data_IF_018160063359
#
_entry.id   IF_018160063359
#
_cell.length_a   1.000
_cell.length_b   1.000
_cell.length_c   1.000
_cell.angle_alpha   90.00
_cell.angle_beta   90.00
_cell.angle_gamma   90.00
#
_symmetry.space_group_name_H-M   'P 1'
#
loop_
_entity.id
_entity.type
_entity.pdbx_description
1 polymer ?
#
# COMPACT_ATOMS: atom_id res chain seq x y z
N UNK A 1 -54.17 -31.70 -66.11
CA UNK A 1 -54.30 -31.44 -64.53
C UNK A 1 -53.18 -30.75 -63.53
N UNK A 2 -53.34 -29.98 -62.53
CA UNK A 2 -52.83 -28.93 -61.69
C UNK A 2 -51.66 -29.27 -61.46
N UNK A 3 -50.57 -28.62 -62.09
CA UNK A 3 -49.27 -28.14 -61.82
C UNK A 3 -49.14 -27.25 -60.29
N UNK A 4 -49.04 -27.33 -58.79
CA UNK A 4 -48.64 -26.36 -58.12
C UNK A 4 -47.56 -25.82 -58.11
N UNK A 5 -47.45 -24.27 -58.40
CA UNK A 5 -46.33 -23.29 -58.23
C UNK A 5 -46.26 -23.44 -56.23
N UNK A 6 -44.74 -23.81 -55.97
CA UNK A 6 -44.48 -23.18 -54.54
C UNK A 6 -43.70 -22.15 -54.71
N UNK A 7 -44.48 -21.25 -54.08
CA UNK A 7 -44.08 -19.58 -53.33
C UNK A 7 -43.02 -19.74 -51.48
N UNK A 8 -41.90 -20.18 -52.12
CA UNK A 8 -40.83 -19.80 -50.63
C UNK A 8 -40.75 -18.57 -50.26
N UNK A 9 -41.56 -18.25 -48.88
CA UNK A 9 -40.85 -17.13 -48.55
C UNK A 9 -40.00 -17.25 -47.73
N UNK A 10 -38.74 -16.23 -47.95
CA UNK A 10 -37.69 -15.99 -47.36
C UNK A 10 -37.56 -15.23 -46.18
N UNK A 11 -37.37 -15.44 -45.08
CA UNK A 11 -37.37 -14.61 -43.67
C UNK A 11 -36.47 -14.51 -43.46
N UNK A 12 -35.84 -13.00 -43.62
CA UNK A 12 -34.55 -12.39 -43.29
C UNK A 12 -34.76 -12.17 -41.83
N UNK A 13 -34.65 -13.21 -41.05
CA UNK A 13 -34.38 -12.95 -39.65
C UNK A 13 -32.85 -11.60 -39.39
N UNK A 14 -32.89 -10.63 -39.12
CA UNK A 14 -32.39 -9.90 -38.39
C UNK A 14 -31.84 -9.93 -37.61
N UNK A 15 -30.57 -10.04 -36.91
CA UNK A 15 -29.88 -10.93 -35.50
C UNK A 15 -29.26 -9.35 -35.00
N UNK A 16 -29.70 -8.58 -34.23
CA UNK A 16 -29.49 -7.44 -33.70
C UNK A 16 -28.66 -7.70 -32.80
N UNK A 17 -27.46 -8.08 -32.60
CA UNK A 17 -26.43 -8.24 -31.50
C UNK A 17 -26.23 -7.13 -30.46
N UNK A 18 -27.20 -7.62 -29.65
CA UNK A 18 -27.34 -6.39 -28.75
C UNK A 18 -25.82 -6.51 -27.91
N UNK A 19 -25.05 -6.05 -28.36
CA UNK A 19 -23.70 -5.23 -27.66
C UNK A 19 -24.07 -4.24 -26.15
N UNK A 20 -23.81 -5.66 -24.90
CA UNK A 20 -23.92 -4.58 -23.85
C UNK A 20 -22.41 -3.70 -23.82
N UNK A 21 -22.55 -3.47 -23.85
CA UNK A 21 -21.45 -1.76 -23.96
C UNK A 21 -21.53 -1.97 -22.27
N UNK A 22 -20.47 -2.71 -21.50
CA UNK A 22 -20.14 -3.06 -20.18
C UNK A 22 -19.16 -1.26 -19.64
N UNK A 23 -19.77 -0.14 -19.78
CA UNK A 23 -18.94 1.28 -19.25
C UNK A 23 -17.18 0.50 -18.50
N UNK A 24 -16.13 0.72 -19.21
CA UNK A 24 -14.95 0.43 -19.50
C UNK A 24 -14.92 1.29 -17.85
N UNK A 25 -14.63 0.89 -16.64
CA UNK A 25 -14.37 1.80 -15.67
C UNK A 25 -12.77 1.81 -15.68
N UNK A 26 -12.19 1.66 -16.04
CA UNK A 26 -10.99 2.47 -16.54
C UNK A 26 -10.63 2.49 -18.06
N UNK A 27 -9.67 3.81 -18.15
CA UNK A 27 -9.27 4.65 -19.64
C UNK A 27 -8.67 3.52 -20.13
N UNK A 28 -7.96 4.22 -21.25
CA UNK A 28 -7.59 3.52 -22.39
C UNK A 28 -5.99 3.39 -21.51
N UNK A 29 -5.47 2.12 -21.84
CA UNK A 29 -3.61 1.71 -21.75
C UNK A 29 -2.85 3.01 -22.22
N UNK A 30 -1.77 3.63 -21.17
CA UNK A 30 -1.21 4.88 -21.34
C UNK A 30 0.34 4.58 -21.23
N UNK A 31 1.14 4.76 -22.17
CA UNK A 31 2.63 4.51 -21.90
C UNK A 31 3.47 5.86 -21.57
N UNK A 32 3.98 5.50 -20.77
CA UNK A 32 5.00 7.13 -20.53
C UNK A 32 6.18 6.51 -19.95
N UNK A 33 7.45 7.03 -20.87
CA UNK A 33 9.10 7.13 -20.20
C UNK A 33 9.41 7.56 -19.15
N UNK A 34 10.25 7.64 -18.80
CA UNK A 34 11.05 8.11 -16.93
C UNK A 34 11.23 9.76 -18.18
N UNK A 35 10.95 10.64 -17.25
CA UNK A 35 11.25 11.92 -18.31
C UNK A 35 13.07 12.16 -17.40
N UNK A 36 13.51 11.45 -16.64
CA UNK A 36 14.77 11.58 -15.90
C UNK A 36 15.25 9.78 -15.68
N UNK A 37 16.89 9.32 -15.50
CA UNK A 37 17.22 8.49 -14.98
C UNK A 37 18.64 8.84 -15.40
N UNK A 38 19.58 8.25 -14.01
CA UNK A 38 20.64 8.05 -13.94
C UNK A 38 21.06 6.87 -13.09
N UNK A 39 22.10 7.14 -12.79
CA UNK A 39 22.90 6.17 -11.88
C UNK A 39 23.49 6.74 -10.33
N UNK A 40 23.42 7.08 -9.90
CA UNK A 40 24.03 7.42 -8.41
C UNK A 40 25.43 6.86 -7.89
N UNK A 41 26.25 8.01 -7.14
CA UNK A 41 26.96 7.81 -6.61
C UNK A 41 26.43 6.50 -4.90
N UNK A 42 27.78 5.95 -4.68
CA UNK A 42 27.19 5.20 -3.25
C UNK A 42 26.67 6.49 -2.14
N UNK A 43 25.24 5.80 -1.76
CA UNK A 43 24.75 6.70 -1.18
C UNK A 43 25.58 7.23 0.29
N UNK A 44 26.73 6.17 0.83
CA UNK A 44 27.35 6.21 2.10
C UNK A 44 28.61 6.96 1.94
N UNK A 45 28.76 7.52 0.56
CA UNK A 45 29.86 9.33 0.11
C UNK A 45 28.83 10.49 0.10
N UNK A 46 27.74 10.14 -0.56
CA UNK A 46 26.62 11.38 -0.48
C UNK A 46 26.58 12.18 0.92
N UNK A 47 27.13 13.39 0.70
CA UNK A 47 27.17 14.30 1.95
C UNK A 47 25.34 14.60 2.43
N UNK A 48 25.13 14.69 3.84
CA UNK A 48 23.09 14.30 3.87
C UNK A 48 22.81 15.38 3.10
N UNK A 49 21.72 15.92 2.90
CA UNK A 49 21.14 17.14 2.63
C UNK A 49 20.53 17.82 4.33
N UNK A 50 20.72 19.19 4.35
CA UNK A 50 20.14 19.83 5.66
C UNK A 50 18.44 19.37 5.08
N UNK A 51 17.82 18.93 6.64
CA UNK A 51 16.62 19.20 6.58
C UNK A 51 15.85 20.36 6.68
N UNK A 52 14.98 20.20 5.67
CA UNK A 52 13.71 20.73 5.43
C UNK A 52 13.16 21.65 6.65
N UNK A 53 13.77 22.78 6.63
CA UNK A 53 13.19 23.94 7.64
C UNK A 53 11.65 24.22 7.91
N UNK A 54 11.42 24.25 9.31
CA UNK A 54 9.44 24.68 9.47
C UNK A 54 8.61 23.36 9.51
N UNK A 55 7.64 23.33 10.06
CA UNK A 55 6.85 22.22 10.31
C UNK A 55 5.65 22.32 9.21
N UNK A 56 5.28 21.28 8.30
CA UNK A 56 4.20 21.03 7.42
C UNK A 56 2.99 20.41 8.09
N UNK A 57 1.95 20.82 7.81
CA UNK A 57 0.73 20.21 8.13
C UNK A 57 -0.09 20.06 6.56
N UNK A 58 0.29 18.44 6.10
CA UNK A 58 -0.28 18.54 4.65
C UNK A 58 -1.53 17.99 4.58
N UNK A 59 -2.45 18.83 3.88
CA UNK A 59 -3.94 18.44 4.19
C UNK A 59 -4.33 17.03 3.93
N UNK A 60 -4.86 15.61 4.56
CA UNK A 60 -5.25 14.45 4.15
C UNK A 60 -6.74 14.63 3.33
N UNK A 61 -6.47 14.11 2.45
CA UNK A 61 -7.34 13.92 1.15
C UNK A 61 -8.27 12.94 1.45
N UNK A 62 -9.18 12.52 1.99
CA UNK A 62 -10.31 11.78 2.14
C UNK A 62 -11.13 11.56 0.79
N UNK A 63 -10.96 9.84 0.81
CA UNK A 63 -11.82 9.66 -0.83
C UNK A 63 -13.25 9.48 -0.74
N UNK A 64 -14.40 10.12 -1.19
CA UNK A 64 -15.64 10.17 -1.02
C UNK A 64 -15.80 8.73 -1.11
N UNK A 65 -17.10 8.49 -0.45
CA UNK A 65 -17.84 6.32 -0.73
C UNK A 65 -19.12 6.72 0.22
N UNK A 66 -19.96 5.97 -0.79
CA UNK A 66 -21.28 6.03 0.26
C UNK A 66 -21.14 5.37 1.64
N UNK A 67 -21.35 5.96 2.59
CA UNK A 67 -21.23 5.35 4.42
C UNK A 67 -22.35 5.03 4.20
N UNK A 68 -22.80 3.41 4.42
CA UNK A 68 -23.98 3.28 5.10
C UNK A 68 -24.37 3.57 6.38
N UNK A 69 -25.80 3.17 6.98
CA UNK A 69 -25.91 3.37 8.11
C UNK A 69 -24.99 2.00 9.10
N UNK A 70 -24.93 2.64 10.43
CA UNK A 70 -24.25 1.64 11.45
C UNK A 70 -25.00 0.38 11.56
N UNK A 71 -24.16 -0.84 10.87
CA UNK A 71 -24.69 -1.94 11.26
C UNK A 71 -23.74 -2.94 12.21
N UNK A 72 -23.99 -3.56 13.02
CA UNK A 72 -23.50 -4.43 13.34
C UNK A 72 -22.20 -5.56 12.63
N UNK A 73 -21.23 -5.72 13.25
CA UNK A 73 -20.37 -6.40 12.81
C UNK A 73 -20.30 -8.11 13.26
N UNK A 74 -20.78 -8.52 12.18
CA UNK A 74 -21.24 -10.31 12.88
C UNK A 74 -19.84 -10.66 12.69
N UNK A 75 -18.59 -10.42 12.82
CA UNK A 75 -17.27 -10.87 12.52
C UNK A 75 -16.72 -10.95 13.97
N UNK A 76 -16.95 -9.80 14.42
CA UNK A 76 -16.42 -8.88 16.18
C UNK A 76 -15.91 -9.74 16.34
N UNK A 77 -14.46 -9.71 16.55
CA UNK A 77 -13.61 -10.79 17.85
C UNK A 77 -13.82 -9.83 19.24
N UNK A 78 -14.43 -10.23 20.08
CA UNK A 78 -14.35 -9.32 21.31
C UNK A 78 -13.30 -10.15 22.71
N UNK A 79 -13.10 -11.36 22.41
CA UNK A 79 -12.17 -11.68 22.91
C UNK A 79 -10.99 -12.24 22.31
N UNK A 80 -9.31 -12.38 22.63
CA UNK A 80 -8.06 -12.93 22.13
C UNK A 80 -8.48 -14.51 22.14
N UNK A 81 -7.72 -14.65 21.14
CA UNK A 81 -7.47 -16.32 20.92
C UNK A 81 -6.28 -16.78 21.84
N UNK A 82 -6.19 -18.00 21.60
CA UNK A 82 -5.06 -18.63 22.55
C UNK A 82 -3.68 -18.65 22.28
N UNK A 83 -3.61 -18.59 20.73
CA UNK A 83 -2.44 -18.27 20.26
C UNK A 83 -1.80 -17.39 20.47
N UNK A 84 -0.22 -17.28 21.01
CA UNK A 84 0.90 -16.53 21.58
C UNK A 84 1.34 -16.49 20.30
N UNK A 85 1.97 -14.87 20.68
CA UNK A 85 2.79 -13.89 19.45
C UNK A 85 4.54 -15.14 19.74
N UNK A 86 5.15 -15.53 18.65
CA UNK A 86 6.39 -15.44 18.78
C UNK A 86 7.60 -14.57 19.72
N UNK A 87 8.27 -15.31 20.47
CA UNK A 87 9.09 -14.41 21.32
C UNK A 87 10.27 -13.36 20.28
N UNK A 88 10.08 -12.19 21.01
CA UNK A 88 10.60 -11.05 20.04
C UNK A 88 12.13 -11.18 20.37
N UNK A 89 12.88 -11.64 19.32
CA UNK A 89 14.21 -12.39 19.43
C UNK A 89 15.26 -10.62 19.36
N UNK A 90 14.76 -9.67 18.94
CA UNK A 90 15.60 -8.35 19.28
C UNK A 90 14.58 -7.11 18.90
N UNK A 91 14.94 -5.83 19.58
CA UNK A 91 13.90 -4.53 19.07
C UNK A 91 15.13 -3.52 19.56
N UNK A 92 14.80 -2.35 18.47
CA UNK A 92 15.28 -1.30 18.63
C UNK A 92 14.34 0.02 17.99
N UNK A 93 14.32 1.01 18.85
CA UNK A 93 13.63 1.93 18.62
C UNK A 93 13.10 2.57 17.17
N UNK A 94 13.92 2.78 16.03
CA UNK A 94 13.89 2.49 15.05
C UNK A 94 13.66 3.91 14.36
N UNK A 95 13.42 4.61 13.68
CA UNK A 95 13.64 6.13 13.44
C UNK A 95 12.25 7.02 14.16
N UNK A 96 12.39 7.84 15.24
CA UNK A 96 11.61 8.43 15.33
C UNK A 96 12.07 9.68 16.65
N UNK A 97 11.24 10.38 17.18
CA UNK A 97 11.44 11.43 18.10
C UNK A 97 12.22 10.99 19.27
N UNK A 98 13.58 11.23 19.53
CA UNK A 98 14.59 11.59 20.34
C UNK A 98 15.43 10.70 19.60
N UNK A 99 15.65 9.71 18.20
CA UNK A 99 16.67 8.98 17.99
C UNK A 99 17.53 10.28 17.17
N UNK A 100 18.72 9.50 17.11
CA UNK A 100 20.24 9.95 17.48
C UNK A 100 20.84 9.19 16.10
N UNK A 101 21.34 8.88 15.05
CA UNK A 101 22.24 8.39 14.23
C UNK A 101 23.69 9.03 13.65
N UNK A 102 23.83 8.70 12.51
CA UNK A 102 25.30 8.79 12.31
C UNK A 102 25.35 10.14 11.66
N UNK A 103 24.12 10.39 11.37
CA UNK A 103 23.95 11.65 10.19
C UNK A 103 23.22 12.70 11.34
N UNK A 104 23.20 12.30 12.52
CA UNK A 104 22.53 13.41 13.18
C UNK A 104 21.34 13.26 14.11
N UNK A 105 20.45 13.92 14.17
CA UNK A 105 19.54 13.78 15.21
C UNK A 105 18.18 13.89 14.05
N UNK A 106 17.02 12.85 14.47
CA UNK A 106 15.87 13.02 14.00
C UNK A 106 14.83 14.17 14.23
N UNK A 107 14.28 14.94 13.43
CA UNK A 107 13.51 15.73 14.26
C UNK A 107 12.08 15.34 13.14
N UNK A 108 10.84 15.67 13.78
CA UNK A 108 9.71 15.57 12.93
C UNK A 108 9.35 16.83 12.48
N UNK A 109 9.23 16.74 11.29
CA UNK A 109 8.78 18.33 10.57
C UNK A 109 7.80 18.15 9.73
N UNK A 110 6.69 16.89 9.76
CA UNK A 110 5.97 16.95 9.17
C UNK A 110 4.41 15.89 8.97
N UNK A 111 3.37 16.87 9.59
CA UNK A 111 2.37 15.78 9.57
C UNK A 111 1.57 15.59 8.60
N UNK A 112 1.00 14.23 7.90
CA UNK A 112 0.94 13.27 8.53
C UNK A 112 2.59 12.52 8.37
N UNK A 113 2.91 11.70 9.10
CA UNK A 113 4.41 11.33 9.26
C UNK A 113 4.38 10.26 7.87
N UNK A 114 3.44 9.82 7.63
CA UNK A 114 3.71 8.77 6.52
C UNK A 114 4.75 7.77 6.43
N UNK A 115 4.54 6.59 7.94
CA UNK A 115 5.51 6.03 7.91
C UNK A 115 5.59 4.50 7.18
N UNK A 116 6.89 4.34 7.01
CA UNK A 116 6.86 3.44 5.89
C UNK A 116 7.92 2.20 6.09
N UNK A 117 8.46 0.93 6.04
CA UNK A 117 9.47 0.51 6.16
C UNK A 117 9.43 -0.96 5.40
N UNK A 118 11.17 -1.51 5.31
CA UNK A 118 11.26 -3.02 5.18
C UNK A 118 12.07 -3.57 5.42
N UNK A 119 12.40 -4.64 5.88
CA UNK A 119 13.38 -5.56 6.11
C UNK A 119 13.93 -6.10 4.77
N UNK A 120 15.07 -6.07 5.05
CA UNK A 120 16.11 -6.81 3.41
C UNK A 120 16.37 -8.04 3.88
N UNK A 121 17.77 -8.56 3.72
CA UNK A 121 18.65 -9.77 3.73
C UNK A 121 18.85 -9.36 5.39
N UNK A 122 20.18 -8.24 5.50
CA UNK A 122 21.06 -7.84 6.20
C UNK A 122 20.53 -6.57 6.96
N UNK A 123 19.97 -5.62 6.46
CA UNK A 123 19.38 -4.22 6.79
C UNK A 123 18.07 -4.22 6.83
N UNK A 124 17.53 -3.64 7.63
CA UNK A 124 15.95 -3.07 8.03
C UNK A 124 16.35 -1.21 7.33
N UNK A 125 15.19 -0.90 6.52
CA UNK A 125 15.14 0.58 5.90
C UNK A 125 13.81 1.07 6.45
N UNK A 126 13.55 2.12 7.16
CA UNK A 126 12.76 3.13 7.62
C UNK A 126 12.69 4.64 7.36
N UNK A 127 11.44 4.85 6.91
CA UNK A 127 11.51 6.40 5.82
C UNK A 127 10.03 6.92 6.65
N UNK A 128 9.85 7.95 7.32
CA UNK A 128 9.59 8.75 8.14
C UNK A 128 9.11 9.65 7.56
N UNK A 129 8.06 9.60 6.62
CA UNK A 129 8.06 11.01 5.72
C UNK A 129 9.22 11.57 5.09
N UNK A 130 9.67 12.51 5.62
CA UNK A 130 10.51 13.80 5.06
C UNK A 130 12.29 12.85 5.31
N UNK A 131 12.09 12.01 5.79
CA UNK A 131 13.49 11.11 6.69
C UNK A 131 13.55 10.03 6.58
N UNK A 132 14.94 8.99 6.03
CA UNK A 132 15.04 7.98 6.19
C UNK A 132 16.40 7.45 6.91
N UNK A 133 16.40 6.06 7.85
CA UNK A 133 17.76 5.88 8.06
C UNK A 133 17.40 4.30 7.94
N UNK A 134 18.66 3.71 7.58
CA UNK A 134 18.94 2.09 7.65
C UNK A 134 19.84 1.52 8.25
N UNK A 135 19.33 1.03 9.31
CA UNK A 135 19.56 -0.16 10.28
C UNK A 135 20.13 -1.96 9.82
N UNK A 136 21.30 -2.08 10.36
CA UNK A 136 21.80 -3.50 10.66
C UNK A 136 20.54 -4.03 10.92
N UNK A 137 20.04 -5.43 10.52
CA UNK A 137 19.28 -6.03 11.18
C UNK A 137 19.57 -6.98 12.58
N UNK A 138 20.85 -7.33 12.43
CA UNK A 138 20.89 -8.35 13.20
C UNK A 138 21.56 -7.48 14.72
N UNK A 139 22.12 -6.49 14.94
CA UNK A 139 22.06 -5.65 15.92
C UNK A 139 21.22 -3.91 16.14
N UNK A 140 20.41 -3.81 15.24
CA UNK A 140 19.59 -2.58 15.16
C UNK A 140 20.49 -0.70 15.56
N UNK A 141 21.73 -1.48 15.03
CA UNK A 141 22.61 -0.07 14.66
C UNK A 141 22.09 0.20 13.69
N UNK A 142 21.91 1.85 13.60
CA UNK A 142 21.43 2.77 12.25
C UNK A 142 23.22 2.91 11.85
N UNK A 143 23.59 2.88 10.38
CA UNK A 143 24.14 2.28 9.80
C UNK A 143 24.54 3.42 8.71
N UNK A 144 23.13 4.09 8.66
CA UNK A 144 23.09 5.26 7.59
C UNK A 144 22.02 5.82 8.18
N UNK A 145 21.89 7.64 8.29
CA UNK A 145 20.89 8.03 8.53
C UNK A 145 20.90 8.57 9.93
N UNK A 146 19.61 9.74 10.37
CA UNK A 146 18.44 10.05 9.91
C UNK A 146 19.17 10.83 8.60
N UNK A 147 18.78 10.86 7.54
CA UNK A 147 19.09 12.05 6.38
C UNK A 147 17.33 12.34 5.67
N UNK A 148 17.37 13.59 4.97
CA UNK A 148 16.21 13.94 4.37
C UNK A 148 16.25 12.81 2.73
N UNK A 149 14.60 12.56 2.76
CA UNK A 149 14.69 11.27 1.49
C UNK A 149 15.07 11.94 0.14
N UNK A 150 15.29 13.16 -0.18
CA UNK A 150 15.63 13.70 -1.35
C UNK A 150 17.21 13.90 -1.34
N UNK A 151 18.00 13.09 -0.09
CA UNK A 151 19.22 13.18 -0.50
C UNK A 151 19.74 11.54 -0.89
N UNK A 152 19.22 10.97 -0.96
CA UNK A 152 19.05 9.75 -2.30
C UNK A 152 18.93 10.09 -3.93
N UNK A 153 18.54 11.72 -4.14
CA UNK A 153 18.74 12.34 -5.09
C UNK A 153 19.22 13.29 -5.60
N UNK A 154 20.67 13.19 -4.65
CA UNK A 154 21.85 14.13 -4.93
C UNK A 154 22.44 13.91 -6.11
N UNK A 155 22.58 15.10 -7.25
CA UNK A 155 23.39 14.69 -8.03
C UNK A 155 22.40 14.55 -9.47
N UNK A 156 21.37 14.40 -9.19
CA UNK A 156 20.29 14.35 -10.42
C UNK A 156 19.70 15.16 -10.89
N UNK A 157 19.33 16.38 -10.46
CA UNK A 157 18.71 17.81 -10.87
C UNK A 157 17.23 17.63 -10.87
N UNK A 158 16.49 18.75 -11.31
CA UNK A 158 14.93 18.42 -11.51
C UNK A 158 14.17 18.59 -10.33
N UNK A 159 12.94 18.51 -9.90
CA UNK A 159 12.64 18.25 -8.67
C UNK A 159 12.77 17.34 -7.99
N UNK A 160 13.00 15.59 -8.41
CA UNK A 160 13.42 14.84 -7.42
C UNK A 160 14.35 14.90 -6.37
N UNK A 161 15.67 15.70 -7.37
CA UNK A 161 16.48 16.93 -6.15
C UNK A 161 16.32 17.70 -5.25
N UNK A 162 16.05 19.07 -5.13
CA UNK A 162 15.23 19.66 -5.10
C UNK A 162 14.11 19.41 -3.94
N UNK A 163 13.28 18.57 -3.88
CA UNK A 163 11.93 19.10 -3.14
C UNK A 163 11.85 17.52 -2.22
N UNK A 164 11.48 17.31 -1.38
CA UNK A 164 11.25 16.83 -0.40
C UNK A 164 9.77 16.75 0.06
N UNK A 165 8.86 16.13 -0.70
CA UNK A 165 7.72 16.37 -0.28
C UNK A 165 7.04 15.03 0.43
N UNK A 166 7.96 14.51 0.62
CA UNK A 166 6.64 12.83 1.20
C UNK A 166 6.06 11.94 0.30
N UNK A 167 5.50 11.59 1.70
CA UNK A 167 4.44 9.89 0.96
C UNK A 167 5.16 8.74 0.26
N UNK A 168 6.35 8.28 1.56
CA UNK A 168 7.56 7.20 0.96
C UNK A 168 7.04 6.47 0.81
N UNK A 169 7.61 4.98 -0.09
CA UNK A 169 7.63 3.79 -0.23
C UNK A 169 9.15 3.45 0.31
N UNK A 170 9.30 2.46 1.43
CA UNK A 170 10.70 1.79 1.47
C UNK A 170 10.54 0.24 1.38
N UNK A 171 10.49 -0.50 0.27
CA UNK A 171 10.44 -2.05 0.04
C UNK A 171 11.39 -2.92 -0.36
N UNK A 172 11.55 -3.83 -0.45
CA UNK A 172 12.89 -4.77 -0.64
C UNK A 172 12.05 -5.76 -1.60
N UNK A 173 12.95 -5.44 -2.88
CA UNK A 173 12.12 -6.85 -3.77
C UNK A 173 13.56 -8.01 -3.13
N UNK A 174 12.76 -8.87 -2.47
CA UNK A 174 13.34 -10.26 -2.27
C UNK A 174 14.16 -11.11 -3.38
N UNK A 175 13.46 -10.94 -4.60
CA UNK A 175 13.47 -11.92 -5.62
C UNK A 175 14.99 -10.97 -6.39
N UNK A 176 15.49 -10.03 -6.18
CA UNK A 176 16.45 -9.35 -6.96
C UNK A 176 17.16 -9.29 -5.80
N UNK A 177 17.46 -9.16 -4.62
CA UNK A 177 17.71 -8.51 -3.24
C UNK A 177 18.40 -6.93 -3.91
N UNK A 178 17.38 -6.04 -4.25
CA UNK A 178 17.47 -4.53 -4.20
C UNK A 178 16.43 -4.32 -3.24
N UNK A 179 17.04 -2.70 -3.35
CA UNK A 179 15.61 -1.57 -2.55
C UNK A 179 15.33 -1.43 -3.53
N UNK A 180 14.04 -1.05 -3.60
CA UNK A 180 13.01 -0.50 -4.15
C UNK A 180 12.35 0.82 -3.19
N UNK A 181 12.67 2.35 -3.27
CA UNK A 181 12.98 3.54 -2.11
C UNK A 181 12.12 4.50 -3.55
N UNK A 182 10.91 5.19 -2.73
CA UNK A 182 10.11 6.40 -3.75
C UNK A 182 9.72 7.01 -2.66
N UNK A 183 9.32 8.35 -3.63
CA UNK A 183 8.71 9.45 -3.21
C UNK A 183 8.14 10.24 -4.20
N UNK A 184 6.82 11.27 -3.63
CA UNK A 184 6.61 12.20 -4.70
C UNK A 184 7.49 13.45 -4.89
N UNK A 185 7.34 14.15 -5.51
CA UNK A 185 8.25 15.32 -5.53
C UNK A 185 6.61 16.62 -6.46
N UNK A 186 6.27 17.46 -5.90
CA UNK A 186 5.30 17.91 -5.94
C UNK A 186 5.20 19.58 -5.83
N UNK A 187 5.51 20.29 -4.96
CA UNK A 187 5.99 21.56 -4.54
C UNK A 187 6.10 21.89 -6.06
N UNK A 188 6.51 23.65 -6.09
CA UNK A 188 7.31 24.65 -6.52
C UNK A 188 6.92 24.64 -8.23
N UNK A 189 5.94 24.43 -8.45
CA UNK A 189 5.37 24.66 -9.83
C UNK A 189 5.81 23.22 -11.03
N UNK A 190 4.94 23.37 -11.87
CA UNK A 190 5.79 22.65 -13.00
C UNK A 190 5.59 21.16 -13.40
N UNK A 191 4.39 20.82 -12.25
CA UNK A 191 3.49 19.13 -12.95
C UNK A 191 4.25 18.83 -11.28
N UNK A 192 4.00 17.32 -11.27
CA UNK A 192 3.94 16.15 -10.71
C UNK A 192 4.80 15.19 -10.78
N UNK A 193 5.87 14.62 -9.71
CA UNK A 193 6.58 13.39 -10.58
C UNK A 193 6.36 12.92 -9.17
N UNK A 194 6.86 11.27 -9.62
CA UNK A 194 7.02 9.93 -8.61
C UNK A 194 8.46 10.06 -8.71
N UNK A 195 9.12 10.26 -7.47
CA UNK A 195 10.86 9.52 -7.86
C UNK A 195 11.10 8.20 -7.54
N UNK A 196 11.70 7.27 -7.89
CA UNK A 196 11.52 5.87 -7.96
C UNK A 196 13.38 5.40 -8.10
N UNK A 197 13.73 4.71 -6.87
CA UNK A 197 14.87 4.28 -7.15
C UNK A 197 15.16 2.99 -6.91
N UNK A 198 16.36 2.41 -7.22
CA UNK A 198 16.16 1.33 -7.07
C UNK A 198 17.68 0.55 -6.45
N UNK A 199 17.65 0.06 -5.49
CA UNK A 199 19.67 0.29 -5.43
C UNK A 199 20.52 -0.87 -6.12
N UNK A 200 21.80 -1.35 -6.54
CA UNK A 200 22.45 -1.97 -7.12
C UNK A 200 22.24 -3.10 -6.73
N UNK A 201 22.07 -3.17 -5.21
CA UNK A 201 22.75 -4.39 -4.60
C UNK A 201 21.82 -4.37 -2.90
N UNK A 202 22.16 -5.52 -2.26
CA UNK A 202 21.50 -5.48 -1.19
C UNK A 202 22.01 -4.73 -0.03
N UNK A 203 22.85 -4.04 -0.40
CA UNK A 203 23.02 -2.50 1.12
C UNK A 203 22.24 -1.68 0.17
N UNK A 204 21.62 -0.66 0.93
CA UNK A 204 20.72 0.11 1.34
C UNK A 204 21.73 1.32 1.01
N UNK A 205 23.22 1.23 1.16
CA UNK A 205 23.88 2.41 1.22
C UNK A 205 25.10 2.76 0.06
N UNK A 206 24.63 1.91 -0.51
CA UNK A 206 25.20 1.50 -1.94
C UNK A 206 24.53 2.56 -2.68
N UNK A 207 25.22 2.17 -4.15
CA UNK A 207 24.88 2.81 -5.52
C UNK A 207 23.11 2.69 -5.92
N UNK A 208 22.48 3.83 -6.56
CA UNK A 208 21.11 3.29 -7.11
C UNK A 208 20.90 3.59 -8.43
N UNK A 209 19.80 3.02 -9.24
CA UNK A 209 19.43 3.40 -10.31
C UNK A 209 18.01 4.08 -9.75
N UNK A 210 18.15 5.37 -10.31
CA UNK A 210 17.11 6.72 -10.44
C UNK A 210 16.58 7.04 -11.26
N UNK A 211 14.99 7.16 -11.26
CA UNK A 211 14.04 7.40 -11.91
C UNK A 211 13.16 8.46 -11.86
N UNK A 212 12.44 9.16 -12.81
CA UNK A 212 11.46 10.02 -12.24
C UNK A 212 10.18 9.72 -13.19
N UNK A 213 8.83 9.97 -12.88
CA UNK A 213 8.07 9.78 -14.35
C UNK A 213 7.04 10.62 -13.74
N UNK A 214 6.34 11.56 -14.68
CA UNK A 214 5.84 12.84 -14.89
C UNK A 214 4.34 12.47 -14.79
N UNK A 215 3.24 13.51 -13.40
CA UNK A 215 1.63 12.88 -14.01
C UNK A 215 1.15 14.38 -13.84
N UNK A 216 0.35 14.25 -14.53
CA UNK A 216 -0.73 16.02 -14.79
C UNK A 216 -1.34 15.92 -13.74
N UNK A 217 -1.71 15.27 -12.64
CA UNK A 217 -2.70 15.26 -11.81
C UNK A 217 -1.78 15.13 -10.52
N UNK A 218 -2.13 15.23 -9.41
CA UNK A 218 -1.93 15.23 -7.81
C UNK A 218 -1.81 13.36 -7.73
N UNK A 219 -0.57 12.69 -7.86
CA UNK A 219 -0.01 11.35 -7.75
C UNK A 219 -0.22 11.32 -6.51
N UNK A 220 -1.26 11.25 -4.91
CA UNK A 220 -1.25 11.51 -4.15
C UNK A 220 -1.47 9.68 -3.57
N UNK A 221 -1.03 9.30 -1.86
CA UNK A 221 -1.07 8.04 -1.63
C UNK A 221 -0.11 6.67 -2.53
N UNK A 222 1.06 7.13 -3.03
CA UNK A 222 1.28 5.82 -3.76
C UNK A 222 1.46 5.09 -2.69
N UNK A 223 1.29 3.33 -3.39
CA UNK A 223 1.31 2.28 -2.78
C UNK A 223 1.96 1.53 -3.84
N UNK A 224 3.09 1.02 -3.74
CA UNK A 224 4.15 0.07 -4.33
C UNK A 224 4.12 -1.32 -3.92
N UNK A 225 3.81 -2.41 -4.93
CA UNK A 225 4.02 -4.10 -4.74
C UNK A 225 4.62 -4.33 -5.84
N UNK A 226 5.99 -5.42 -5.30
CA UNK A 226 6.71 -5.63 -5.90
C UNK A 226 6.36 -7.59 -6.76
N UNK A 227 6.36 -7.61 -8.10
CA UNK A 227 5.49 -8.63 -8.52
C UNK A 227 7.11 -9.36 -9.68
N UNK A 228 7.32 -10.17 -9.91
CA UNK A 228 7.79 -11.12 -10.55
C UNK A 228 8.25 -10.02 -12.07
N UNK A 229 7.20 -9.54 -13.08
CA UNK A 229 7.27 -8.91 -13.88
C UNK A 229 7.72 -7.53 -14.19
N UNK A 230 7.13 -6.69 -13.67
CA UNK A 230 7.09 -5.01 -12.74
C UNK A 230 6.91 -4.76 -11.14
N UNK A 231 7.22 -3.89 -11.40
CA UNK A 231 6.91 -2.63 -10.14
C UNK A 231 5.58 -2.64 -10.33
N UNK A 232 4.53 -2.91 -9.21
CA UNK A 232 3.23 -2.27 -9.74
C UNK A 232 2.77 -0.58 -8.79
N UNK A 233 2.34 0.19 -9.11
CA UNK A 233 2.54 1.03 -8.66
C UNK A 233 0.63 1.60 -8.52
N UNK A 234 0.06 1.94 -7.33
CA UNK A 234 -1.27 3.02 -7.57
C UNK A 234 -0.86 3.83 -6.35
N UNK A 235 -1.79 4.80 -7.28
CA UNK A 235 -2.13 6.22 -6.82
C UNK A 235 -3.62 6.86 -6.58
N UNK A 236 -3.69 7.93 -5.65
CA UNK A 236 -4.99 8.45 -5.61
C UNK A 236 -4.68 9.76 -6.77
N UNK A 237 -5.56 9.93 -7.73
CA UNK A 237 -4.99 11.14 -8.58
C UNK A 237 -6.37 12.24 -8.19
N UNK A 238 -5.65 13.78 -8.10
CA UNK A 238 -6.45 14.53 -7.50
C UNK A 238 -6.01 15.24 -8.54
N UNK A 239 -7.56 16.46 -8.82
CA UNK A 239 -7.12 18.05 -9.71
C UNK A 239 -7.75 18.99 -8.53
N UNK A 240 -7.02 19.57 -7.68
CA UNK A 240 -7.31 20.25 -6.77
C UNK A 240 -7.08 19.26 -5.45
N UNK A 241 -8.25 19.36 -5.00
CA UNK A 241 -8.70 18.37 -3.91
C UNK A 241 -9.90 17.11 -4.15
N UNK A 242 -9.87 17.30 -5.45
CA UNK A 242 -11.04 16.53 -6.45
C UNK A 242 -10.67 15.41 -6.50
N UNK A 243 -10.77 14.10 -5.99
CA UNK A 243 -10.73 12.72 -6.42
C UNK A 243 -10.81 12.58 -7.74
N UNK A 244 -10.30 11.69 -8.74
CA UNK A 244 -10.32 11.91 -10.02
C UNK A 244 -10.25 10.18 -10.38
N UNK A 245 -10.36 9.26 -9.31
CA UNK A 245 -10.28 7.73 -9.33
C UNK A 245 -8.84 7.48 -8.99
N UNK A 246 -8.46 6.03 -8.72
CA UNK A 246 -6.88 5.47 -9.00
C UNK A 246 -6.53 5.34 -10.19
N UNK A 247 -4.83 5.66 -10.47
CA UNK A 247 -4.17 5.61 -11.54
C UNK A 247 -3.24 3.67 -11.11
N UNK A 248 -3.19 2.47 -11.74
CA UNK A 248 -2.20 1.94 -11.72
C UNK A 248 -1.27 1.61 -12.53
N UNK A 249 -0.12 1.72 -12.27
CA UNK A 249 1.19 1.53 -13.39
C UNK A 249 1.69 0.46 -13.10
N UNK A 250 2.05 -0.09 -14.22
CA UNK A 250 3.32 -1.26 -14.00
C UNK A 250 4.61 -0.59 -14.73
N UNK A 251 5.64 -0.21 -14.02
CA UNK A 251 7.02 -0.38 -13.92
C UNK A 251 8.05 -1.30 -14.39
N UNK A 252 8.28 -1.11 -15.52
CA UNK A 252 9.56 -1.98 -16.23
C UNK A 252 10.81 -2.35 -15.14
N UNK A 253 10.57 -3.22 -14.84
CA UNK A 253 11.61 -3.83 -13.20
C UNK A 253 12.87 -4.06 -13.83
N UNK A 254 12.55 -4.82 -14.85
CA UNK A 254 13.69 -5.55 -15.87
C UNK A 254 14.84 -4.45 -16.24
N UNK A 255 13.88 -3.51 -16.86
CA UNK A 255 14.85 -2.18 -17.37
C UNK A 255 15.44 -2.04 -16.23
N UNK A 256 14.97 -1.04 -14.91
CA UNK A 256 14.98 -0.37 -13.74
C UNK A 256 15.99 -1.59 -13.13
N UNK A 257 16.11 -2.76 -13.24
CA UNK A 257 17.20 -3.92 -12.36
C UNK A 257 18.43 -3.69 -12.99
N UNK A 258 18.74 -3.54 -14.16
CA UNK A 258 19.86 -3.27 -15.10
C UNK A 258 20.14 -1.43 -15.27
N UNK A 259 19.49 -0.69 -14.58
CA UNK A 259 19.63 0.94 -14.87
C UNK A 259 19.68 1.13 -16.62
N UNK A 260 18.99 0.63 -17.10
CA UNK A 260 18.03 1.25 -18.27
C UNK A 260 17.35 2.27 -18.41
N UNK A 261 17.25 2.65 -19.66
CA UNK A 261 16.04 4.04 -19.54
C UNK A 261 14.58 3.07 -19.52
N UNK A 262 13.61 3.16 -18.53
CA UNK A 262 12.50 2.64 -17.67
C UNK A 262 11.19 3.19 -18.72
N UNK A 263 10.24 2.68 -18.60
CA UNK A 263 8.50 2.89 -19.05
C UNK A 263 7.69 2.43 -18.09
N UNK A 264 6.97 3.11 -17.66
CA UNK A 264 5.82 2.61 -17.07
C UNK A 264 4.90 2.51 -18.11
N UNK A 265 3.54 1.47 -18.02
CA UNK A 265 2.19 1.12 -18.57
C UNK A 265 1.17 1.66 -17.52
N UNK A 266 0.52 2.05 -17.37
CA UNK A 266 -0.56 2.96 -16.42
C UNK A 266 -2.07 2.23 -16.76
N UNK A 267 -3.05 2.25 -16.38
CA UNK A 267 -4.50 2.53 -16.42
C UNK A 267 -5.29 3.58 -15.57
N UNK A 268 -6.29 4.67 -15.71
CA UNK A 268 -6.75 5.57 -15.36
C UNK A 268 -7.86 5.04 -15.10
N UNK A 269 -8.70 4.45 -14.08
CA UNK A 269 -9.94 4.38 -13.14
C UNK A 269 -10.80 5.53 -13.13
N UNK A 270 -12.06 5.35 -13.33
CA UNK A 270 -13.08 6.33 -12.64
C UNK A 270 -12.96 6.70 -11.43
N UNK A 271 -13.56 7.72 -11.41
CA UNK A 271 -13.66 8.80 -9.80
C UNK A 271 -14.08 7.77 -8.64
N UNK A 272 -15.28 6.71 -9.24
CA UNK A 272 -16.10 6.19 -8.36
C UNK A 272 -15.47 4.83 -8.06
N UNK A 273 -14.55 4.49 -8.16
CA UNK A 273 -13.08 3.22 -8.03
C UNK A 273 -12.60 3.90 -6.66
N UNK A 274 -12.78 3.29 -5.32
CA UNK A 274 -12.26 3.54 -4.53
C UNK A 274 -10.27 3.32 -4.32
N UNK A 275 -9.32 3.63 -3.40
CA UNK A 275 -8.07 3.39 -3.80
C UNK A 275 -7.79 2.18 -4.12
N UNK A 276 -6.75 1.80 -4.82
CA UNK A 276 -6.25 0.69 -4.99
C UNK A 276 -4.95 -0.30 -4.21
N UNK A 277 -4.88 -0.96 -4.08
CA UNK A 277 -3.78 -1.55 -3.28
C UNK A 277 -3.12 -2.49 -4.30
N UNK A 278 -1.88 -2.71 -4.78
CA UNK A 278 -1.23 -3.77 -5.52
C UNK A 278 -0.80 -4.72 -4.52
N UNK A 279 -0.75 -6.08 -5.43
CA UNK A 279 -0.07 -7.58 -4.58
C UNK A 279 1.05 -7.09 -4.30
N UNK A 280 1.69 -7.70 -3.22
CA UNK A 280 3.22 -7.99 -2.81
C UNK A 280 3.30 -9.01 -2.78
N UNK A 281 4.78 -9.63 -3.68
CA UNK A 281 4.99 -11.19 -3.49
C UNK A 281 6.37 -11.08 -1.79
N UNK A 282 5.33 -12.13 -0.96
CA UNK A 282 6.11 -12.43 0.00
C UNK A 282 6.88 -13.93 0.14
N UNK A 283 8.06 -14.62 0.11
CA UNK A 283 8.80 -15.57 0.03
C UNK A 283 9.17 -15.46 -0.65
N UNK A 284 10.03 -16.83 -1.46
CA UNK A 284 10.64 -17.22 -2.46
C UNK A 284 10.25 -18.19 -3.25
N UNK A 285 8.58 -18.24 -3.40
CA UNK A 285 7.78 -18.97 -4.35
C UNK A 285 7.15 -18.11 -5.22
N UNK A 286 8.03 -17.61 -6.33
CA UNK A 286 6.94 -16.52 -7.18
C UNK A 286 5.45 -16.75 -7.90
N UNK A 287 4.31 -16.57 -7.65
CA UNK A 287 3.53 -16.77 -8.80
C UNK A 287 4.02 -17.60 -10.34
N UNK A 288 2.61 -18.07 -10.86
CA UNK A 288 2.89 -19.15 -11.85
C UNK A 288 3.20 -17.74 -13.07
N UNK A 289 4.61 -18.29 -14.10
CA UNK A 289 5.29 -17.19 -15.46
C UNK A 289 3.82 -16.81 -15.83
N UNK A 290 3.81 -15.45 -16.08
CA UNK A 290 2.68 -14.87 -16.78
C UNK A 290 1.60 -14.27 -16.09
N UNK A 291 1.72 -14.46 -14.50
CA UNK A 291 0.09 -14.25 -13.48
C UNK A 291 -0.11 -12.25 -13.73
N UNK A 292 -1.38 -12.12 -13.72
CA UNK A 292 -1.31 -10.64 -13.54
C UNK A 292 -1.01 -10.48 -11.99
N UNK A 293 -0.23 -9.09 -11.86
CA UNK A 293 -0.79 -8.48 -10.42
C UNK A 293 -2.16 -8.16 -9.81
N UNK A 294 -2.24 -8.11 -9.11
CA UNK A 294 -3.92 -8.10 -8.13
C UNK A 294 -4.00 -6.53 -7.55
N UNK A 295 -4.81 -6.11 -7.87
CA UNK A 295 -5.37 -4.93 -7.30
C UNK A 295 -6.71 -4.98 -6.64
N UNK A 296 -6.61 -4.70 -5.14
CA UNK A 296 -7.47 -4.98 -4.45
C UNK A 296 -8.37 -3.15 -3.81
N UNK A 297 -9.49 -3.07 -3.62
CA UNK A 297 -10.33 -1.93 -3.28
C UNK A 297 -11.40 -3.15 -2.81
N UNK A 298 -12.25 -2.31 -1.25
CA UNK A 298 -13.13 -2.50 -0.91
C UNK A 298 -14.30 -1.73 -1.14
N UNK A 299 -15.76 -1.82 -1.39
CA UNK A 299 -16.87 -1.26 -0.59
C UNK A 299 -17.62 -1.33 -0.27
N UNK A 300 -18.95 -1.11 -0.31
CA UNK A 300 -20.23 -1.79 0.72
C UNK A 300 -19.98 -2.98 1.09
N UNK A 301 -19.76 -3.53 1.91
CA UNK A 301 -19.75 -4.86 2.20
C UNK A 301 -19.38 -6.05 1.00
N UNK A 302 -18.22 -5.52 0.56
CA UNK A 302 -17.62 -6.32 -0.88
C UNK A 302 -16.36 -5.82 -0.70
N UNK A 303 -15.37 -6.85 -1.27
CA UNK A 303 -13.84 -6.34 -1.91
C UNK A 303 -14.11 -6.77 -3.38
N UNK A 304 -13.18 -5.59 -4.10
CA UNK A 304 -13.06 -5.90 -5.79
C UNK A 304 -11.72 -6.29 -5.43
N UNK A 305 -11.43 -7.11 -6.70
CA UNK A 305 -10.29 -7.93 -6.97
C UNK A 305 -10.30 -7.29 -8.69
N UNK A 306 -9.09 -6.71 -9.09
CA UNK A 306 -8.81 -6.47 -10.74
C UNK A 306 -7.48 -7.14 -10.86
N UNK A 307 -6.90 -7.72 -12.14
CA UNK A 307 -6.28 -8.74 -11.96
C UNK A 307 -5.63 -7.34 -13.35
N UNK A 308 -4.24 -7.07 -12.65
CA UNK A 308 -3.07 -6.25 -13.87
C UNK A 308 -2.32 -7.09 -14.88
N UNK A 309 -2.55 -7.35 -15.80
CA UNK A 309 -1.81 -7.93 -16.75
C UNK A 309 -0.68 -6.95 -17.79
N UNK A 310 0.55 -6.56 -17.41
CA UNK A 310 1.48 -6.13 -18.48
C UNK A 310 2.25 -6.59 -19.44
N UNK A 311 2.27 -6.06 -20.36
CA UNK A 311 2.75 -6.38 -22.01
C UNK A 311 4.03 -5.10 -22.35
N UNK A 312 5.37 -5.08 -21.90
CA UNK A 312 5.91 -4.42 -21.89
C UNK A 312 6.76 -4.51 -23.56
N UNK A 313 6.30 -5.38 -24.18
CA UNK A 313 6.75 -5.51 -25.44
C UNK A 313 5.62 -4.61 -26.77
N UNK A 314 4.63 -5.09 -26.40
CA UNK A 314 3.22 -4.77 -26.83
C UNK A 314 2.47 -4.18 -25.83
N UNK A 315 2.65 -3.22 -25.95
CA UNK A 315 1.81 -2.47 -24.29
C UNK A 315 0.49 -2.02 -24.86
N UNK A 316 0.23 -2.37 -26.08
CA UNK A 316 -1.24 -2.60 -26.20
C UNK A 316 -2.13 -3.85 -25.79
N UNK A 317 -1.25 -4.77 -25.51
CA UNK A 317 -1.65 -6.15 -25.33
C UNK A 317 -1.82 -5.61 -23.71
N UNK A 318 -1.57 -5.13 -22.74
CA UNK A 318 -1.92 -4.72 -21.35
C UNK A 318 -3.45 -4.69 -21.20
N UNK A 319 -3.70 -5.41 -19.96
CA UNK A 319 -5.08 -5.35 -19.56
C UNK A 319 -5.28 -5.47 -18.29
N UNK A 320 -6.38 -5.11 -18.03
CA UNK A 320 -7.42 -4.52 -17.12
C UNK A 320 -8.37 -5.73 -17.01
N UNK A 321 -8.56 -6.66 -16.03
CA UNK A 321 -9.46 -7.40 -15.63
C UNK A 321 -10.46 -7.12 -14.27
N UNK A 322 -11.36 -7.47 -14.25
CA UNK A 322 -12.78 -7.34 -13.44
C UNK A 322 -13.47 -6.19 -13.53
N UNK A 323 -14.05 -6.20 -12.28
CA UNK A 323 -13.65 -6.57 -10.93
C UNK A 323 -14.55 -7.94 -10.40
N UNK A 324 -13.49 -8.50 -10.06
CA UNK A 324 -14.45 -9.65 -9.31
C UNK A 324 -14.42 -9.65 -8.09
N UNK A 325 -15.88 -9.68 -7.94
CA UNK A 325 -16.16 -9.01 -7.01
C UNK A 325 -16.62 -10.09 -5.69
N UNK A 326 -16.06 -10.01 -4.16
CA UNK A 326 -16.55 -10.94 -3.15
C UNK A 326 -17.16 -10.03 -1.73
N UNK A 327 -18.32 -11.17 -1.45
CA UNK A 327 -19.08 -10.28 -0.69
C UNK A 327 -18.23 -10.67 0.53
N UNK A 328 -17.83 -9.78 2.13
CA UNK A 328 -17.35 -9.85 3.19
C UNK A 328 -18.72 -9.42 4.21
N UNK A 329 -18.56 -9.67 5.54
CA UNK A 329 -19.43 -9.84 6.76
C UNK A 329 -19.58 -8.47 6.68
N UNK A 330 -20.97 -8.11 7.21
CA UNK A 330 -20.94 -6.10 7.10
C UNK A 330 -20.24 -5.75 8.51
N UNK A 331 -20.15 -4.24 7.90
CA UNK A 331 -19.04 -3.38 8.47
C UNK A 331 -19.74 -2.48 8.28
N UNK A 332 -18.72 -0.95 9.25
CA UNK A 332 -19.13 0.18 8.83
C UNK A 332 -17.70 0.65 9.45
N UNK A 333 -17.66 2.18 8.21
CA UNK A 333 -16.33 2.42 8.47
C UNK A 333 -16.27 3.26 9.40
N UNK A 334 -14.86 3.55 10.66
CA UNK A 334 -14.47 3.62 11.64
C UNK A 334 -14.87 5.63 11.20
N UNK A 335 -14.89 5.83 12.37
CA UNK A 335 -15.12 7.61 12.90
C UNK A 335 -16.13 8.76 11.46
N UNK A 336 -16.61 7.91 10.56
CA UNK A 336 -17.93 8.78 9.46
C UNK A 336 -17.18 9.44 8.69
N UNK A 337 -17.61 10.13 8.11
CA UNK A 337 -17.24 11.09 6.90
C UNK A 337 -16.22 12.26 7.55
N UNK A 338 -15.67 12.28 8.75
CA UNK A 338 -14.80 13.14 9.21
C UNK A 338 -13.38 12.33 9.78
N UNK A 339 -13.50 10.80 9.73
CA UNK A 339 -12.21 10.15 9.38
C UNK A 339 -11.85 10.12 11.29
N UNK A 340 -11.77 11.41 12.25
CA UNK A 340 -11.47 11.27 13.49
C UNK A 340 -12.38 11.47 14.66
N UNK A 341 -11.73 10.19 15.17
CA UNK A 341 -12.60 9.76 16.03
C UNK A 341 -11.66 9.03 17.61
N UNK A 342 -10.37 8.83 17.51
CA UNK A 342 -9.57 8.00 18.09
C UNK A 342 -8.92 9.04 19.19
N UNK A 343 -9.74 8.42 20.52
CA UNK A 343 -8.74 9.43 21.64
C UNK A 343 -7.49 9.22 22.17
N UNK A 344 -6.90 10.32 22.91
CA UNK A 344 -5.41 10.12 23.42
C UNK A 344 -5.31 10.68 24.75
N UNK A 345 -4.54 10.01 25.50
CA UNK A 345 -4.09 10.28 27.04
C UNK A 345 -3.67 11.50 26.85
N UNK A 346 -4.61 12.17 27.75
CA UNK A 346 -3.83 14.06 27.92
C UNK A 346 -4.65 15.06 27.40
N UNK A 347 -5.19 14.62 26.29
CA UNK A 347 -5.31 15.92 25.02
C UNK A 347 -7.25 15.44 24.68
N UNK A 348 -7.59 16.37 24.08
CA UNK A 348 -8.71 15.87 23.37
C UNK A 348 -8.81 16.35 22.05
N UNK A 349 -7.53 16.60 21.42
CA UNK A 349 -6.85 16.21 20.32
C UNK A 349 -7.32 14.15 19.56
N UNK A 350 -8.21 14.07 18.72
CA UNK A 350 -8.48 13.03 18.14
C UNK A 350 -7.89 12.95 16.98
N UNK A 351 -7.71 11.68 16.94
CA UNK A 351 -6.64 10.88 15.60
C UNK A 351 -7.71 10.61 14.62
N UNK A 352 -7.38 10.75 13.12
CA UNK A 352 -7.71 10.10 12.03
C UNK A 352 -7.77 8.60 11.59
N UNK A 353 -8.54 7.69 11.88
CA UNK A 353 -8.72 6.18 11.37
C UNK A 353 -8.30 5.73 10.19
N UNK A 354 -8.01 6.67 9.11
CA UNK A 354 -7.96 6.66 7.76
C UNK A 354 -9.01 5.19 7.01
N UNK A 355 -9.69 5.05 7.35
CA UNK A 355 -11.06 4.43 7.23
C UNK A 355 -11.50 4.19 5.54
N UNK A 356 -11.15 5.20 5.13
CA UNK A 356 -11.87 5.21 3.33
C UNK A 356 -10.97 4.54 2.46
N UNK A 357 -9.79 3.68 2.83
CA UNK A 357 -8.85 3.28 2.12
C UNK A 357 -8.49 1.84 2.87
N UNK A 358 -8.51 0.70 1.89
CA UNK A 358 -7.39 -0.50 2.55
C UNK A 358 -5.66 0.18 2.90
N UNK A 359 -5.62 -0.73 4.15
CA UNK A 359 -4.16 -0.15 4.69
C UNK A 359 -3.27 -0.90 4.12
N UNK A 360 -1.82 -0.37 3.50
CA UNK A 360 -0.64 -1.48 3.18
C UNK A 360 -0.18 -2.11 4.14
N UNK A 361 0.19 -3.30 3.70
CA UNK A 361 -0.02 -3.83 2.18
C UNK A 361 -0.93 -5.50 1.48
N UNK A 362 -1.21 -4.87 0.42
CA UNK A 362 -1.53 -6.43 0.05
C UNK A 362 -0.88 -7.38 0.21
N UNK A 363 -0.43 -8.14 0.97
CA UNK A 363 0.51 -9.39 1.06
C UNK A 363 0.09 -10.82 0.51
N UNK A 364 0.70 -10.96 -0.69
CA UNK A 364 1.06 -12.48 -1.60
C UNK A 364 1.30 -13.49 -1.17
N UNK A 365 0.76 -14.61 -1.32
CA UNK A 365 1.67 -15.45 -0.83
C UNK A 365 1.50 -16.96 -1.61
N UNK A 366 2.73 -17.47 -2.56
CA UNK A 366 1.81 -19.05 -2.78
C UNK A 366 2.73 -19.76 -2.02
N UNK A 367 1.59 -20.87 -1.83
CA UNK A 367 1.92 -22.23 -0.71
C UNK A 367 2.38 -23.27 -1.94
N UNK A 368 2.07 -22.98 -3.37
CA UNK A 368 1.93 -24.48 -3.89
C UNK A 368 1.07 -25.03 -3.95
N UNK A 369 0.26 -25.13 -3.15
CA UNK A 369 -1.06 -25.85 -3.50
C UNK A 369 -2.01 -24.72 -3.35
N UNK A 370 -1.53 -24.05 -3.20
CA UNK A 370 -3.01 -22.48 -2.95
C UNK A 370 -1.91 -21.11 -3.13
N UNK A 371 -3.05 -20.17 -3.64
CA UNK A 371 -2.24 -18.57 -3.48
C UNK A 371 -2.94 -18.01 -2.66
N UNK A 372 -2.53 -16.66 -1.48
CA UNK A 372 -3.17 -16.12 -0.63
C UNK A 372 -2.98 -14.86 -0.54
N UNK A 373 -3.90 -13.82 -0.32
CA UNK A 373 -3.87 -12.27 -0.55
C UNK A 373 -4.17 -12.05 1.04
N UNK A 374 -3.94 -11.28 1.74
CA UNK A 374 -3.84 -10.51 2.90
C UNK A 374 -4.11 -9.35 3.09
N UNK A 375 -4.93 -8.42 3.86
CA UNK A 375 -4.94 -7.30 3.73
C UNK A 375 -6.40 -6.77 4.89
N UNK A 376 -6.15 -5.44 5.73
CA UNK A 376 -6.99 -4.87 6.29
C UNK A 376 -7.34 -3.64 6.19
N UNK A 377 -8.63 -3.45 7.08
CA UNK A 377 -8.54 -2.04 7.32
C UNK A 377 -9.08 -1.15 8.49
N UNK A 378 -9.85 -0.30 8.85
CA UNK A 378 -10.27 0.19 10.29
C UNK A 378 -11.57 0.79 9.76
N UNK A 379 -12.47 -0.44 10.96
CA UNK A 379 -13.68 -0.11 10.88
C UNK A 379 -14.19 0.06 12.24
N UNK A 380 -15.44 0.24 12.49
CA UNK A 380 -16.40 0.78 13.78
C UNK A 380 -16.72 -0.62 14.44
N UNK A 381 -16.20 -0.76 15.53
CA UNK A 381 -15.60 -2.25 16.59
C UNK A 381 -17.33 -1.66 17.52
N UNK A 382 -18.03 -2.00 17.81
CA UNK A 382 -19.03 -1.28 19.42
C UNK A 382 -18.79 -0.45 19.68
N UNK A 383 -18.30 0.33 20.51
CA UNK A 383 -17.92 1.35 20.71
C UNK A 383 -16.34 2.19 20.43
N UNK A 384 -15.57 1.14 19.83
CA UNK A 384 -14.82 1.82 19.47
C UNK A 384 -13.74 1.67 18.04
N UNK A 385 -12.55 1.93 17.44
CA UNK A 385 -12.68 0.75 16.29
C UNK A 385 -11.10 0.02 16.48
N UNK A 386 -12.10 -0.84 14.96
CA UNK A 386 -11.17 -2.31 15.57
C UNK A 386 -10.89 -2.43 14.17
N UNK A 387 -9.47 -3.21 13.84
CA UNK A 387 -8.93 -3.81 12.53
C UNK A 387 -9.50 -4.80 11.82
N UNK A 388 -10.43 -4.83 10.64
CA UNK A 388 -10.78 -5.69 10.16
C UNK A 388 -9.80 -6.24 8.73
N UNK A 389 -9.71 -7.35 8.81
CA UNK A 389 -9.06 -8.13 8.20
C UNK A 389 -9.60 -9.81 7.46
N UNK A 390 -8.91 -9.70 6.12
CA UNK A 390 -8.78 -10.86 5.80
C UNK A 390 -8.23 -11.85 4.44
N UNK A 391 -8.46 -13.00 4.28
CA UNK A 391 -7.48 -13.69 3.82
C UNK A 391 -8.39 -14.19 2.73
N UNK A 392 -7.96 -13.97 1.53
CA UNK A 392 -8.45 -14.34 0.22
C UNK A 392 -7.93 -15.60 -0.75
N UNK A 393 -8.81 -16.10 -1.43
CA UNK A 393 -7.68 -17.45 -1.95
C UNK A 393 -8.30 -17.19 -3.23
N UNK A 394 -7.29 -17.96 -4.22
CA UNK A 394 -7.34 -18.33 -5.71
C UNK A 394 -7.48 -17.06 -6.70
N UNK A 395 -6.33 -16.36 -6.00
CA UNK A 395 -6.85 -14.70 -7.15
C UNK A 395 -6.36 -15.17 -8.43
N UNK A 396 -5.95 -16.16 -8.96
CA UNK A 396 -5.48 -16.42 -10.34
C UNK A 396 -6.56 -16.78 -11.05
N UNK A 397 -7.56 -17.89 -10.33
CA UNK A 397 -8.80 -17.91 -10.89
C UNK A 397 -9.71 -17.16 -10.43
N UNK A 398 -10.68 -17.82 -9.30
CA UNK A 398 -12.11 -17.36 -9.48
C UNK A 398 -11.61 -16.70 -7.26
N UNK A 399 -11.30 -15.76 -7.08
CA UNK A 399 -10.83 -15.20 -5.85
C UNK A 399 -12.28 -15.34 -4.84
N UNK A 400 -11.69 -15.89 -3.58
CA UNK A 400 -13.37 -15.78 -2.63
C UNK A 400 -12.33 -15.60 -1.03
N UNK A 401 -13.01 -15.41 -0.36
CA UNK A 401 -12.62 -14.94 1.01
C UNK A 401 -12.82 -16.03 1.81
N UNK A 402 -11.57 -16.42 2.11
CA UNK A 402 -11.15 -17.80 2.45
C UNK A 402 -11.85 -17.82 3.96
N UNK A 403 -11.09 -16.41 5.30
CA UNK A 403 -11.20 -16.13 6.30
C UNK A 403 -11.18 -14.61 6.43
N UNK A 404 -12.15 -14.33 7.72
CA UNK A 404 -11.65 -12.69 7.75
C UNK A 404 -12.40 -12.72 9.31
N UNK A 405 -12.09 -11.91 9.88
CA UNK A 405 -12.34 -11.07 11.38
C UNK A 405 -12.21 -9.58 11.78
N UNK A 406 -12.64 -9.41 12.77
CA UNK A 406 -12.11 -7.88 12.88
C UNK A 406 -11.90 -7.58 14.68
N UNK A 407 -10.81 -7.36 14.78
CA UNK A 407 -9.83 -7.64 16.21
C UNK A 407 -10.39 -6.25 16.59
N UNK A 408 -11.34 -6.20 17.95
CA UNK A 408 -10.89 -5.50 18.97
C UNK A 408 -11.52 -6.29 20.02
N UNK A 409 -10.54 -6.76 21.27
CA UNK A 409 -11.26 -7.69 21.81
C UNK A 409 -11.57 -6.82 23.49
N UNK A 410 -11.54 -5.48 23.69
CA UNK A 410 -11.62 -4.82 24.74
C UNK A 410 -11.97 -3.34 24.10
N UNK A 411 -12.12 -2.58 24.81
CA UNK A 411 -12.74 -0.73 24.85
C UNK A 411 -11.35 -0.22 24.13
N UNK A 412 -10.18 -0.49 23.68
CA UNK A 412 -9.21 0.56 23.00
C UNK A 412 -9.58 0.29 21.64
N UNK A 413 -9.18 1.53 20.77
CA UNK A 413 -9.03 1.94 20.11
C UNK A 413 -8.31 1.20 18.85
N UNK A 414 -8.37 0.39 17.79
CA UNK A 414 -7.42 -0.55 16.73
C UNK A 414 -7.52 0.38 15.24
N UNK A 415 -6.61 0.71 15.20
CA UNK A 415 -6.23 1.01 13.32
C UNK A 415 -5.03 1.12 12.73
N UNK A 416 -5.27 1.74 11.25
CA UNK A 416 -4.12 1.52 10.43
C UNK A 416 -3.23 -0.01 10.72
N UNK A 417 -4.13 -0.71 9.90
CA UNK A 417 -2.63 -2.20 10.77
C UNK A 417 -2.10 -2.52 9.61
N UNK A 418 -1.12 -3.27 9.73
CA UNK A 418 -0.23 -3.97 8.57
C UNK A 418 -0.28 -5.26 8.96
N UNK A 419 -0.37 -6.05 7.81
CA UNK A 419 -0.31 -7.77 7.85
C UNK A 419 0.17 -8.24 6.64
N UNK A 420 0.45 -9.64 7.10
CA UNK A 420 1.71 -10.18 6.51
C UNK A 420 1.28 -12.08 6.43
N UNK A 421 2.20 -12.77 5.90
CA UNK A 421 1.70 -14.25 6.31
C UNK A 421 3.14 -14.67 5.71
N UNK A 422 3.35 -15.46 6.93
CA UNK A 422 4.60 -16.72 6.78
C UNK A 422 4.07 -17.75 5.73
N UNK A 423 5.88 -18.34 6.14
CA UNK A 423 6.10 -19.63 5.30
C UNK A 423 4.78 -20.88 5.12
N UNK A 424 4.53 -20.94 6.52
CA UNK A 424 3.71 -22.17 7.27
C UNK A 424 2.25 -21.57 7.17
N UNK A 425 1.66 -20.31 6.77
CA UNK A 425 0.54 -20.05 6.88
C UNK A 425 0.44 -19.25 8.26
N UNK A 426 1.17 -18.81 9.25
CA UNK A 426 1.13 -18.01 10.19
C UNK A 426 0.54 -16.43 9.73
N UNK A 427 -0.18 -15.78 10.36
CA UNK A 427 -0.80 -14.45 10.09
C UNK A 427 -0.24 -13.90 11.27
N UNK A 428 0.48 -12.30 10.45
CA UNK A 428 0.69 -11.34 12.08
C UNK A 428 0.02 -9.92 11.31
N UNK A 429 -0.48 -9.49 12.35
CA UNK A 429 -1.31 -8.55 12.28
C UNK A 429 -0.96 -6.88 13.13
N UNK A 430 0.23 -5.81 12.66
CA UNK A 430 0.50 -5.07 13.43
C UNK A 430 -0.64 -3.27 13.32
N UNK A 431 -0.84 -2.97 14.41
CA UNK A 431 -1.48 -1.80 14.65
C UNK A 431 -1.42 -0.57 15.38
N UNK A 432 -2.10 0.79 15.36
CA UNK A 432 -1.93 1.76 16.23
C UNK A 432 -2.92 1.10 17.58
N UNK A 433 -2.76 1.38 18.67
CA UNK A 433 -3.32 1.25 19.59
C UNK A 433 -4.04 2.87 20.76
N UNK A 434 -4.68 3.25 20.64
CA UNK A 434 -5.31 4.38 21.86
C UNK A 434 -6.42 4.23 22.39
N UNK A 435 -6.32 5.07 23.92
CA UNK A 435 -7.57 5.68 24.16
C UNK A 435 -8.07 6.99 25.17
N UNK A 436 -8.58 6.64 25.46
CA UNK A 436 -8.94 8.28 26.78
C UNK A 436 -7.63 8.20 27.68
N UNK A 437 -7.19 6.93 27.86
CA UNK A 437 -5.99 6.43 29.13
C UNK A 437 -4.90 5.75 28.62
N UNK A 438 -4.83 6.28 27.19
CA UNK A 438 -3.73 5.28 26.36
C UNK A 438 -2.85 6.51 25.61
N UNK A 439 -1.90 6.26 25.80
CA UNK A 439 -1.47 7.63 24.65
C UNK A 439 -0.94 6.17 23.44
N UNK A 440 -1.00 7.03 22.46
CA UNK A 440 -0.76 6.05 20.53
C UNK A 440 0.33 5.19 20.78
N UNK A 441 0.21 3.93 20.78
CA UNK A 441 1.28 2.75 20.89
C UNK A 441 0.83 2.16 19.98
N UNK A 442 1.83 0.62 19.53
CA UNK A 442 1.61 -0.10 18.70
C UNK A 442 1.72 -1.37 19.36
N UNK A 443 1.10 -2.24 18.57
CA UNK A 443 0.48 -3.75 19.24
C UNK A 443 0.66 -4.85 18.11
N UNK A 444 0.82 -5.94 18.31
CA UNK A 444 0.50 -7.03 17.39
C UNK A 444 0.11 -7.92 17.75
N UNK A 445 -0.60 -8.69 17.06
CA UNK A 445 -1.51 -10.10 17.13
C UNK A 445 -1.21 -11.03 16.09
N UNK A 446 -1.09 -12.30 16.06
CA UNK A 446 -0.59 -13.39 15.35
C UNK A 446 -1.98 -14.29 15.01
N UNK A 447 -2.18 -15.02 13.90
CA UNK A 447 -2.61 -16.71 14.59
C UNK A 447 -1.75 -17.76 13.49
N UNK A 448 -2.02 -18.41 14.07
CA UNK A 448 -1.44 -20.24 13.27
C UNK A 448 -2.91 -20.57 12.55
N UNK A 449 -2.39 -21.56 11.73
CA UNK A 449 -2.63 -22.14 10.69
C UNK A 449 -4.05 -23.01 11.39
N UNK A 450 -3.79 -23.36 12.25
CA UNK A 450 -4.56 -24.77 13.71
C UNK A 450 -6.00 -23.34 14.49
N UNK A 451 -5.47 -22.08 14.42
CA UNK A 451 -6.70 -21.23 15.04
C UNK A 451 -7.70 -21.23 14.30
N UNK A 452 -9.00 -21.48 15.26
CA UNK A 452 -10.61 -21.28 14.85
C UNK A 452 -10.41 -19.92 13.00
N UNK A 453 -11.32 -20.35 12.14
CA UNK A 453 -10.90 -19.23 11.23
C UNK A 453 -11.38 -18.16 11.88
N UNK A 454 -10.76 -16.80 11.16
CA UNK A 454 -11.12 -15.46 11.48
C UNK A 454 -10.56 -15.36 12.89
N UNK A 455 -10.57 -15.71 13.71
CA UNK A 455 -9.58 -15.96 14.62
C UNK A 455 -7.91 -15.14 15.12
N UNK A 456 -8.03 -14.47 15.96
CA UNK A 456 -6.83 -13.91 16.13
C UNK A 456 -6.73 -14.28 17.64
N UNK A 457 -5.15 -14.35 17.90
CA UNK A 457 -4.73 -14.48 19.19
C UNK A 457 -4.05 -13.90 19.82
N UNK A 458 -3.70 -13.76 20.98
CA UNK A 458 -3.13 -12.79 22.29
C UNK A 458 -2.34 -11.31 21.07
N UNK A 459 -2.76 -10.34 22.21
CA UNK A 459 -2.13 -9.19 21.75
C UNK A 459 -0.87 -9.20 22.60
N UNK A 460 0.16 -8.58 21.90
CA UNK A 460 1.32 -7.95 22.05
C UNK A 460 2.26 -7.03 21.68
N UNK A 461 2.78 -5.72 22.97
CA UNK A 461 3.22 -4.58 22.41
C UNK A 461 4.20 -4.52 22.17
N UNK A 462 4.50 -3.50 21.08
CA UNK A 462 5.45 -3.72 20.09
C UNK A 462 6.73 -2.89 20.81
N UNK A 463 5.70 -1.29 21.41
CA UNK A 463 6.19 0.12 21.96
C UNK A 463 5.01 0.60 22.39
N UNK A 464 5.44 0.96 23.48
CA UNK A 464 4.26 1.90 24.33
C UNK A 464 4.19 3.41 24.11
N UNK A 465 3.33 3.99 23.75
CA UNK A 465 3.90 5.67 23.84
C UNK A 465 3.92 6.40 24.93
N UNK A 466 4.50 7.19 24.54
CA UNK A 466 5.35 8.33 25.69
C UNK A 466 4.42 10.00 25.40
N UNK A 467 3.61 10.02 24.57
CA UNK A 467 3.18 10.76 24.41
C UNK A 467 1.71 11.28 23.45
N UNK A 468 0.81 11.95 23.14
CA UNK A 468 0.03 12.43 22.49
C UNK A 468 0.20 13.22 21.08
N UNK A 469 0.23 13.07 19.73
CA UNK A 469 -0.02 14.23 18.50
C UNK A 469 -0.82 15.42 19.33
N UNK A 470 -0.15 16.45 18.77
CA UNK A 470 -0.52 18.14 19.30
C UNK A 470 -0.59 18.37 18.52
N UNK A 471 -1.68 19.75 17.87
CA UNK A 471 -1.72 20.58 17.13
C UNK A 471 -0.43 21.24 16.81
N UNK A 472 0.24 21.54 17.70
CA UNK A 472 1.73 22.36 17.13
C UNK A 472 2.80 20.41 16.59
N UNK A 473 2.84 20.16 15.87
CA UNK A 473 4.03 19.05 15.36
C UNK A 473 5.09 19.06 16.41
#
# INVERSE_FOLDING_TARGET
MSARSVFGTIVVVWIFSLSVAFAQIHGPVEVTAAVQHDVSEPLRNVRPLPPQAGHREVPLYHVPHSLLPASPDPVLQTRVGTTTAPVTVSSFDGLGIGFSGPSGNFSMNAAPPDTNGAVGSTQYVQWVNDSFAVFDKVTGAAVYGPVPGNTLWSGFGGKCERNNDGDPIAQYDKAANRWVMTQFAVSGGGGFLECIAISQTDDATGVWYRYAFSYNQFNDYPKLGVWPDAYYITFNMFQGSSYQGPRACALDRSKMLAGLPATQVCFQFASSVNPLLPADLDGASPPLVGSPNYLVTYGTNLLSLYKFHVDFVTSTNSTITGPFKMSVAAFSEACGDSGICIPQLGTSQLLDALSDRLMYRLAYRNFGDHESLVVNHSITAGSAVGVRWYELRDPSGSPFVYQQGTFAPDSDYRWMGSIAMDRVGNIALGYNISSDTRNPSIRYTVRAPGDPLGQLGTETQIIGGTGSQLPTL
#
